data_IF_475927360125
#
_entry.id   IF_475927360125
#
_cell.length_a   1.000
_cell.length_b   1.000
_cell.length_c   1.000
_cell.angle_alpha   90.00
_cell.angle_beta   90.00
_cell.angle_gamma   90.00
#
_symmetry.space_group_name_H-M   'P 1'
#
loop_
_entity.id
_entity.type
_entity.pdbx_description
1 polymer ?
#
# COMPACT_ATOMS: atom_id res chain seq x y z
N UNK A 1 -4.22 23.30 13.54
CA UNK A 1 -4.44 22.09 13.35
C UNK A 1 -3.50 20.97 14.12
N UNK A 2 -4.89 20.10 14.42
CA UNK A 2 -4.58 19.12 15.56
C UNK A 2 -5.81 18.10 15.60
N UNK A 3 -6.17 17.34 14.73
CA UNK A 3 -6.26 16.04 14.43
C UNK A 3 -5.95 14.78 14.85
N UNK A 4 -5.93 13.52 14.43
CA UNK A 4 -5.54 12.43 14.71
C UNK A 4 -4.28 12.34 13.50
N UNK A 5 -3.56 12.63 12.93
CA UNK A 5 -2.56 12.89 11.90
C UNK A 5 -1.28 11.86 12.47
N UNK A 6 -0.99 11.89 13.77
CA UNK A 6 0.47 10.87 13.52
C UNK A 6 0.01 9.54 13.74
N UNK A 7 -1.04 8.80 14.44
CA UNK A 7 -1.85 7.47 14.01
C UNK A 7 -1.69 7.42 12.76
N UNK A 8 -2.62 7.93 11.45
CA UNK A 8 -2.83 7.97 10.14
C UNK A 8 -1.17 7.65 9.27
N UNK A 9 -0.14 8.84 10.23
CA UNK A 9 1.20 7.97 9.42
C UNK A 9 2.43 7.36 9.92
N UNK A 10 2.00 6.83 10.93
CA UNK A 10 2.88 5.59 11.73
C UNK A 10 2.28 4.26 11.08
N UNK A 11 0.88 4.25 10.53
CA UNK A 11 0.11 3.17 9.91
C UNK A 11 0.51 3.21 8.20
N UNK A 12 0.65 4.42 7.62
CA UNK A 12 1.24 4.16 6.74
C UNK A 12 2.80 3.93 6.39
N UNK A 13 3.58 4.35 7.42
CA UNK A 13 4.90 3.95 7.00
C UNK A 13 5.04 2.83 8.02
N UNK A 14 4.15 1.80 8.43
CA UNK A 14 4.32 0.74 8.69
C UNK A 14 4.41 0.16 7.38
N UNK A 15 2.78 0.46 6.51
CA UNK A 15 2.75 -0.41 5.56
C UNK A 15 3.64 -0.63 4.49
N UNK A 16 4.21 0.58 4.16
CA UNK A 16 5.24 0.93 3.01
C UNK A 16 6.59 0.58 3.57
N UNK A 17 6.70 0.20 4.88
CA UNK A 17 7.89 -1.03 5.13
C UNK A 17 7.60 -2.02 5.07
N UNK A 18 6.55 -2.86 5.21
CA UNK A 18 6.13 -4.14 4.38
C UNK A 18 6.45 -4.34 3.08
N UNK A 19 6.06 -3.25 2.18
CA UNK A 19 6.11 -3.32 0.97
C UNK A 19 7.63 -3.31 0.31
N UNK A 20 8.64 -2.72 0.98
CA UNK A 20 9.83 -2.37 1.00
C UNK A 20 10.58 -3.35 1.59
N UNK A 21 10.57 -4.07 2.79
CA UNK A 21 11.01 -5.48 2.89
C UNK A 21 10.63 -6.49 1.99
N UNK A 22 9.68 -7.05 1.52
CA UNK A 22 8.81 -8.16 0.40
C UNK A 22 9.58 -7.33 -0.56
N UNK A 23 9.89 -6.51 -1.53
CA UNK A 23 10.75 -6.01 -2.75
C UNK A 23 12.51 -6.38 -1.98
N UNK A 24 12.62 -6.39 -1.08
CA UNK A 24 14.57 -6.74 -0.73
C UNK A 24 14.18 -8.12 -0.69
N UNK A 25 13.37 -9.04 -0.66
CA UNK A 25 13.38 -10.38 -0.58
C UNK A 25 13.22 -10.87 1.59
N UNK A 26 12.80 -9.69 2.35
CA UNK A 26 13.05 -9.87 3.53
C UNK A 26 11.65 -10.30 3.97
N UNK A 27 11.05 -11.71 3.60
CA UNK A 27 9.97 -12.06 3.94
C UNK A 27 9.54 -11.72 5.68
N UNK A 28 10.56 -12.12 6.60
CA UNK A 28 10.15 -12.52 7.97
C UNK A 28 10.61 -10.57 8.38
N UNK A 29 10.81 -9.91 7.77
CA UNK A 29 10.76 -8.69 8.24
C UNK A 29 9.28 -7.85 7.75
N UNK A 30 9.09 -8.25 6.52
CA UNK A 30 7.34 -8.03 6.10
C UNK A 30 6.58 -8.51 6.97
N UNK A 31 6.94 -10.23 7.52
CA UNK A 31 5.82 -10.63 8.56
C UNK A 31 5.60 -9.88 9.33
N UNK A 32 6.99 -9.20 10.00
CA UNK A 32 7.14 -9.00 11.68
C UNK A 32 6.58 -7.30 11.37
N UNK A 33 6.79 -6.85 10.44
CA UNK A 33 5.92 -5.67 9.98
C UNK A 33 4.35 -5.56 10.04
N UNK A 34 4.06 -6.64 9.61
CA UNK A 34 2.35 -7.14 9.68
C UNK A 34 1.62 -7.33 10.61
N UNK A 35 2.47 -7.72 11.36
CA UNK A 35 1.94 -8.42 12.56
C UNK A 35 2.16 -7.24 13.72
N UNK A 36 3.02 -6.03 13.17
CA UNK A 36 3.27 -4.95 14.18
C UNK A 36 1.59 -4.14 14.13
N UNK A 37 0.93 -3.97 13.36
CA UNK A 37 -0.48 -3.70 13.58
C UNK A 37 -1.44 -3.94 14.76
N UNK A 38 -1.44 -3.20 15.28
CA UNK A 38 -3.08 -3.51 16.26
C UNK A 38 -4.09 -4.19 16.14
N UNK A 39 -4.58 -3.65 15.23
CA UNK A 39 -5.43 -4.19 14.57
C UNK A 39 -5.82 -4.44 12.95
N UNK A 40 -6.80 -5.41 12.76
CA UNK A 40 -6.82 -5.50 11.07
C UNK A 40 -7.90 -4.31 10.62
N UNK A 41 -8.32 -3.62 11.02
CA UNK A 41 -9.00 -2.29 10.56
C UNK A 41 -7.78 -1.30 11.00
N UNK A 42 -6.64 -1.40 11.54
CA UNK A 42 -5.58 -0.62 11.38
C UNK A 42 -4.46 -0.91 10.32
N UNK A 43 -4.42 -1.70 10.37
CA UNK A 43 -3.67 -2.65 8.86
C UNK A 43 -4.34 -2.00 7.72
N UNK A 44 -5.58 -2.55 7.19
CA UNK A 44 -6.21 -1.86 6.10
C UNK A 44 -6.20 -0.53 6.02
N UNK A 45 -6.40 0.36 7.41
CA UNK A 45 -6.22 1.81 6.90
C UNK A 45 -5.06 2.17 6.25
N UNK A 46 -3.97 1.74 7.18
CA UNK A 46 -2.35 2.15 6.51
C UNK A 46 -2.52 1.41 5.04
N UNK A 47 -2.66 0.37 4.61
CA UNK A 47 -2.38 -0.05 3.22
C UNK A 47 -3.45 1.15 2.07
N UNK A 48 -4.27 0.95 2.55
CA UNK A 48 -5.84 2.28 1.77
C UNK A 48 -4.82 3.73 2.13
N UNK A 49 -4.55 4.00 3.03
CA UNK A 49 -3.86 5.47 2.53
C UNK A 49 -2.32 5.54 1.99
N UNK A 50 -1.93 4.26 2.17
CA UNK A 50 -0.51 4.42 1.43
C UNK A 50 -1.02 4.30 -0.25
N UNK A 51 -1.84 3.18 -0.89
CA UNK A 51 -2.25 3.15 -1.83
C UNK A 51 -2.59 4.31 -2.42
N UNK A 52 -3.75 5.07 -1.54
CA UNK A 52 -4.52 6.68 -2.35
C UNK A 52 -3.00 7.85 -2.66
N UNK A 53 -1.96 7.58 -1.42
CA UNK A 53 -0.95 8.79 -1.68
C UNK A 53 0.33 8.14 -2.97
N UNK A 54 0.49 6.82 -3.30
CA UNK A 54 1.06 6.23 -4.14
C UNK A 54 -0.05 6.47 -5.53
N UNK A 55 -1.06 6.61 -6.34
CA UNK A 55 -1.88 7.31 -6.82
C UNK A 55 -1.67 8.34 -6.87
N UNK A 56 -1.55 8.98 -5.55
CA UNK A 56 -1.28 10.54 -5.43
C UNK A 56 0.19 11.11 -6.36
N UNK A 57 1.11 10.50 -6.21
CA UNK A 57 2.58 11.13 -6.67
C UNK A 57 2.12 10.13 -7.80
N UNK A 58 2.06 9.33 -8.41
CA UNK A 58 2.15 8.92 -10.09
C UNK A 58 1.17 10.22 -10.44
N UNK A 59 -0.02 10.27 -10.51
CA UNK A 59 -0.87 11.84 -10.98
C UNK A 59 -0.05 12.54 -11.13
N UNK A 60 0.79 12.99 -10.40
CA UNK A 60 1.52 14.50 -9.78
C UNK A 60 2.56 14.40 -11.18
N UNK A 61 3.32 13.38 -11.06
CA UNK A 61 4.13 12.66 -12.15
C UNK A 61 4.24 12.75 -13.56
N UNK A 62 2.86 11.99 -13.86
CA UNK A 62 2.38 11.88 -15.03
C UNK A 62 1.50 12.88 -15.95
N UNK A 63 0.38 13.25 -14.76
CA UNK A 63 -0.76 14.28 -15.25
C UNK A 63 -2.01 13.89 -16.01
N UNK A 64 -1.84 12.52 -15.69
CA UNK A 64 -3.12 11.68 -15.66
C UNK A 64 -4.02 11.60 -14.53
N UNK A 65 -5.36 11.76 -15.25
CA UNK A 65 -6.32 11.66 -14.00
C UNK A 65 -6.21 10.22 -13.31
N UNK A 66 -7.01 10.71 -12.35
CA UNK A 66 -7.42 8.67 -11.47
C UNK A 66 -8.02 8.14 -12.02
N UNK A 67 -9.08 8.77 -13.01
CA UNK A 67 -9.82 7.24 -13.55
C UNK A 67 -9.11 6.39 -14.45
N UNK A 68 -8.07 7.23 -14.99
CA UNK A 68 -7.20 6.51 -16.24
C UNK A 68 -6.14 5.94 -15.04
N UNK A 69 -5.47 5.80 -14.30
CA UNK A 69 -4.85 5.40 -13.31
C UNK A 69 -5.44 4.03 -13.08
N UNK A 70 -6.69 4.29 -12.81
CA UNK A 70 -7.59 3.32 -11.98
C UNK A 70 -8.17 1.83 -13.32
N UNK A 71 -8.38 2.58 -14.63
CA UNK A 71 -8.36 1.60 -15.22
C UNK A 71 -7.03 0.90 -15.79
N UNK A 72 -5.77 1.27 -15.81
CA UNK A 72 -4.42 1.18 -15.74
C UNK A 72 -3.67 -0.21 -15.02
N UNK A 73 -4.48 0.27 -13.69
CA UNK A 73 -4.33 -0.73 -12.61
C UNK A 73 -4.67 -1.75 -12.78
N UNK A 74 -6.87 -2.10 -13.01
CA UNK A 74 -7.74 -2.78 -13.27
C UNK A 74 -7.18 -3.65 -14.55
N UNK A 75 -6.72 -3.30 -15.38
CA UNK A 75 -6.11 -4.16 -16.91
C UNK A 75 -4.85 -5.16 -16.31
N UNK A 76 -3.82 -4.03 -15.68
CA UNK A 76 -2.93 -4.77 -15.11
C UNK A 76 -3.10 -6.04 -13.69
N UNK A 77 -4.25 -5.86 -12.96
CA UNK A 77 -4.76 -6.69 -12.01
C UNK A 77 -5.07 -8.14 -12.74
N UNK A 78 -5.87 -7.70 -13.93
CA UNK A 78 -6.80 -8.52 -15.05
C UNK A 78 -5.43 -9.21 -15.65
N UNK A 79 -4.06 -9.02 -15.48
CA UNK A 79 -2.86 -9.61 -16.11
C UNK A 79 -2.41 -10.73 -15.68
N UNK A 80 -2.29 -10.34 -13.87
CA UNK A 80 -1.63 -10.54 -12.89
C UNK A 80 -2.03 -12.33 -12.88
N UNK A 81 -1.16 -13.56 -13.62
CA UNK A 81 -1.63 -14.69 -13.18
C UNK A 81 -1.75 -15.13 -12.08
N UNK A 82 -2.79 -15.83 -11.72
CA UNK A 82 -3.47 -16.31 -10.27
C UNK A 82 -2.41 -17.08 -9.75
N UNK A 83 -1.90 -16.86 -8.30
CA UNK A 83 -1.06 -17.78 -7.56
C UNK A 83 -1.00 -19.07 -7.90
N UNK A 84 0.14 -19.57 -8.52
CA UNK A 84 0.46 -21.57 -8.52
C UNK A 84 -0.37 -21.90 -7.18
N UNK A 85 -1.46 -22.88 -7.69
CA UNK A 85 -1.83 -24.22 -7.13
C UNK A 85 -0.94 -24.80 -6.09
N UNK A 86 -1.05 -24.39 -4.48
CA UNK A 86 -0.38 -24.75 -3.67
C UNK A 86 -0.27 -25.97 -3.09
#
# INVERSE_FOLDING_TARGET
MTGPVPVAADLVQRAAGVIAARHRGDLAGAEALLASFDTEQARTLGFYLLADLALGLVRAQTGQSLDDLVRELTLLVAATPPPPPG
#
